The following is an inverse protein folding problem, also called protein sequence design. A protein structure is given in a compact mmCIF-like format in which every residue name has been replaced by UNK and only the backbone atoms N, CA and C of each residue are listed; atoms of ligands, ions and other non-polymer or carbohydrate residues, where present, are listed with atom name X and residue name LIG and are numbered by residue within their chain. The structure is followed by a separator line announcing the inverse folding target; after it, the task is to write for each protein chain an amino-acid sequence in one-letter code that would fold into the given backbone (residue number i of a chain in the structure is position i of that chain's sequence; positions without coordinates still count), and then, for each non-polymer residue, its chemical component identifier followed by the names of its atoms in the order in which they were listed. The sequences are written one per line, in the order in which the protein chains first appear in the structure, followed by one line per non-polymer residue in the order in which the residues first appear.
data_IF_493037238791
#
_entry.id   IF_493037238791
#
_cell.length_a   1.000
_cell.length_b   1.000
_cell.length_c   1.000
_cell.angle_alpha   90.00
_cell.angle_beta   90.00
_cell.angle_gamma   90.00
#
_symmetry.space_group_name_H-M   'P 1'
#
loop_
_entity.id
_entity.type
_entity.pdbx_description
1 polymer ?
#
# COMPACT_ATOMS: atom_id res chain seq x y z
N UNK A 1 26.34 22.46 5.87
CA UNK A 1 27.00 22.14 4.52
C UNK A 1 25.54 22.08 4.24
N UNK A 2 24.59 22.51 3.13
CA UNK A 2 23.51 22.16 2.23
C UNK A 2 23.31 20.77 1.87
N UNK A 3 22.20 20.73 1.95
CA UNK A 3 21.46 19.27 1.58
C UNK A 3 20.58 18.82 0.65
N UNK A 4 20.01 17.98 -0.01
CA UNK A 4 19.22 17.78 -0.71
C UNK A 4 17.76 16.80 -0.12
N UNK A 5 16.72 17.89 -0.40
CA UNK A 5 15.21 16.93 -0.22
C UNK A 5 14.87 16.81 -1.56
N UNK A 6 14.09 15.67 -1.50
CA UNK A 6 13.76 14.90 -2.79
C UNK A 6 12.08 15.23 -2.09
N UNK A 7 11.30 15.97 -2.84
CA UNK A 7 9.86 16.07 -2.05
C UNK A 7 9.22 15.00 -3.46
N UNK A 8 8.31 13.93 -3.20
CA UNK A 8 7.42 12.96 -3.07
C UNK A 8 6.20 13.25 -3.25
N UNK A 9 5.45 13.42 -3.88
CA UNK A 9 3.39 13.47 -4.14
C UNK A 9 3.03 12.41 -5.04
N UNK A 10 1.84 12.28 -4.85
CA UNK A 10 0.74 11.54 -5.39
C UNK A 10 0.01 12.53 -6.12
N UNK A 11 -0.33 12.03 -7.60
CA UNK A 11 -0.89 13.08 -9.38
C UNK A 11 -2.07 12.96 -8.60
N UNK A 12 -3.22 13.34 -9.41
CA UNK A 12 -4.55 12.97 -9.91
C UNK A 12 -4.32 12.00 -11.25
N UNK A 13 -3.26 11.00 -11.67
CA UNK A 13 -4.04 10.02 -12.60
C UNK A 13 -4.96 9.02 -12.26
N UNK A 14 -5.64 8.91 -13.53
CA UNK A 14 -6.58 7.72 -13.12
C UNK A 14 -7.06 7.03 -13.92
N UNK A 15 -6.78 5.19 -13.77
CA UNK A 15 -7.96 4.83 -12.74
C UNK A 15 -6.60 4.75 -11.31
N UNK A 16 -5.81 4.83 -11.52
CA UNK A 16 -4.93 4.19 -10.34
C UNK A 16 -3.57 5.81 -10.65
N UNK A 17 -3.44 6.80 -9.56
CA UNK A 17 -2.85 8.00 -9.35
C UNK A 17 -0.98 7.53 -9.37
N UNK A 18 -0.06 8.42 -9.70
CA UNK A 18 1.10 7.79 -10.13
C UNK A 18 1.85 8.74 -8.52
N UNK A 19 3.02 8.01 -8.56
CA UNK A 19 4.59 8.94 -7.86
C UNK A 19 5.08 10.14 -8.34
N UNK A 20 4.81 10.97 -8.24
CA UNK A 20 5.97 12.32 -8.62
C UNK A 20 7.24 12.43 -7.73
N UNK A 21 8.15 13.02 -8.27
CA UNK A 21 8.86 13.65 -7.35
C UNK A 21 10.04 14.73 -7.74
N UNK A 22 10.79 15.57 -6.99
CA UNK A 22 11.65 16.77 -7.29
C UNK A 22 12.47 17.32 -6.83
N UNK A 23 13.79 17.58 -6.54
CA UNK A 23 14.88 18.21 -5.81
C UNK A 23 14.59 19.24 -4.87
N UNK A 24 14.65 20.01 -4.02
CA UNK A 24 15.42 20.92 -3.77
C UNK A 24 16.43 20.83 -3.20
N UNK A 25 17.69 22.27 -3.06
CA UNK A 25 18.64 22.59 -2.51
C UNK A 25 17.90 23.05 -1.32
N UNK A 26 18.27 23.09 -0.37
CA UNK A 26 18.09 23.30 1.20
C UNK A 26 19.45 24.17 2.13
N UNK A 27 19.73 24.97 2.89
CA UNK A 27 20.64 25.43 3.23
C UNK A 27 20.84 24.24 4.71
N UNK A 28 22.05 24.20 5.37
CA UNK A 28 22.22 23.04 6.56
C UNK A 28 21.23 23.98 7.92
N UNK A 29 20.09 23.03 8.53
CA UNK A 29 19.20 22.70 9.25
C UNK A 29 18.18 24.09 8.81
N UNK A 30 18.14 24.36 7.96
CA UNK A 30 16.88 24.35 7.01
C UNK A 30 15.80 23.62 7.17
N UNK A 31 14.94 23.52 7.68
CA UNK A 31 13.53 22.86 7.48
C UNK A 31 13.05 22.76 5.88
N UNK A 32 12.31 21.46 5.49
CA UNK A 32 11.65 21.65 4.25
C UNK A 32 10.55 22.60 4.12
N UNK A 33 10.68 23.20 3.07
CA UNK A 33 9.30 24.31 3.28
C UNK A 33 8.48 23.95 2.35
N UNK A 34 6.96 24.91 2.39
CA UNK A 34 6.03 24.75 1.05
C UNK A 34 6.53 24.40 0.09
N UNK A 35 6.63 23.94 -1.17
CA UNK A 35 6.65 24.19 -2.38
C UNK A 35 5.36 24.20 -3.23
N UNK A 36 5.84 24.26 -4.75
CA UNK A 36 4.76 24.15 -5.79
C UNK A 36 5.27 23.80 -6.75
N UNK A 37 4.34 22.95 -7.71
CA UNK A 37 4.21 22.81 -9.42
C UNK A 37 3.67 22.87 -10.15
N UNK A 38 4.09 22.54 -11.56
CA UNK A 38 2.71 22.27 -11.85
C UNK A 38 1.49 21.17 -12.08
N UNK A 39 0.46 21.56 -11.97
CA UNK A 39 -0.56 20.53 -11.93
C UNK A 39 -0.91 20.32 -13.64
N UNK A 40 -0.38 20.74 -14.11
CA UNK A 40 -0.97 20.67 -15.83
C UNK A 40 -0.30 19.08 -16.24
N UNK A 41 0.87 19.26 -16.02
CA UNK A 41 1.64 17.70 -15.99
C UNK A 41 1.61 16.74 -15.50
N UNK A 42 0.78 16.80 -14.42
CA UNK A 42 0.12 15.54 -13.35
C UNK A 42 -0.79 14.90 -13.50
N UNK A 43 -2.10 15.64 -14.43
CA UNK A 43 -3.48 15.27 -14.40
C UNK A 43 -4.48 15.85 -13.06
N UNK A 44 -3.40 16.93 -12.13
CA UNK A 44 -4.12 18.22 -11.31
C UNK A 44 -4.40 18.80 -11.67
N UNK A 45 -4.35 19.52 -13.04
CA UNK A 45 -4.70 20.94 -13.15
C UNK A 45 -5.16 20.95 -15.05
N UNK A 46 -5.97 21.90 -15.54
CA UNK A 46 -6.20 22.20 -16.49
C UNK A 46 -5.11 23.58 -16.67
N UNK A 47 -4.26 23.61 -17.74
CA UNK A 47 -3.27 24.22 -18.20
C UNK A 47 -3.36 25.83 -18.10
N UNK A 48 -4.42 26.65 -17.77
CA UNK A 48 -4.56 27.78 -17.94
C UNK A 48 -4.63 28.13 -15.51
N UNK A 49 -4.79 27.12 -15.31
CA UNK A 49 -4.90 27.21 -13.74
C UNK A 49 -4.13 26.12 -13.15
N UNK A 50 -2.85 26.36 -13.47
CA UNK A 50 -2.22 24.83 -12.98
C UNK A 50 -1.09 24.49 -11.54
N UNK A 51 -0.46 26.18 -10.89
CA UNK A 51 0.08 25.87 -9.74
C UNK A 51 -0.86 25.35 -8.62
N UNK A 52 0.05 23.88 -8.23
CA UNK A 52 -0.15 22.88 -7.17
C UNK A 52 0.94 23.08 -5.85
N UNK A 53 0.30 23.15 -4.75
CA UNK A 53 1.75 23.25 -3.43
C UNK A 53 1.60 22.24 -2.79
N UNK A 54 2.71 21.69 -2.71
CA UNK A 54 3.44 20.83 -1.93
C UNK A 54 3.46 21.30 -0.28
N UNK A 55 2.62 20.61 0.48
CA UNK A 55 2.69 20.92 1.92
C UNK A 55 3.46 19.45 2.65
N UNK A 56 4.83 19.46 3.32
CA UNK A 56 5.58 18.10 3.74
C UNK A 56 4.58 17.90 4.81
N UNK A 57 4.30 16.41 5.03
CA UNK A 57 3.63 15.57 5.85
C UNK A 57 4.64 14.61 6.80
N UNK A 58 5.60 13.80 5.69
CA UNK A 58 6.52 13.51 6.23
C UNK A 58 8.05 13.12 5.85
N UNK A 59 8.93 13.17 6.71
CA UNK A 59 10.27 13.37 6.13
C UNK A 59 10.87 12.07 6.79
N UNK A 60 12.10 11.72 6.01
CA UNK A 60 13.09 10.45 6.79
C UNK A 60 14.57 10.82 6.05
N UNK A 61 15.35 10.04 5.93
CA UNK A 61 16.47 10.14 5.51
C UNK A 61 16.41 9.49 4.19
N UNK A 62 17.10 9.96 2.78
CA UNK A 62 17.42 9.31 1.83
C UNK A 62 18.46 8.54 1.58
N UNK A 63 17.95 7.18 1.49
CA UNK A 63 19.00 6.18 1.65
C UNK A 63 19.77 5.89 0.26
N UNK A 64 19.17 6.35 -0.46
CA UNK A 64 19.66 6.26 -1.90
C UNK A 64 20.99 7.34 -1.65
N UNK A 65 20.92 8.59 -1.50
CA UNK A 65 22.02 9.71 -1.14
C UNK A 65 22.88 9.64 0.19
N UNK A 66 22.33 8.84 0.83
CA UNK A 66 22.74 8.99 2.14
C UNK A 66 23.13 10.11 2.86
N UNK A 67 23.97 10.62 3.52
CA UNK A 67 24.58 11.76 4.32
C UNK A 67 23.32 12.73 4.92
N UNK A 68 23.56 13.59 4.89
CA UNK A 68 22.00 14.60 5.55
C UNK A 68 20.89 14.87 4.51
N UNK A 69 20.87 13.73 3.82
CA UNK A 69 20.14 13.83 2.69
C UNK A 69 18.59 13.46 3.12
N UNK A 70 17.83 13.83 2.49
CA UNK A 70 15.95 13.45 2.72
C UNK A 70 15.25 13.38 1.87
N UNK A 71 14.31 12.23 2.17
CA UNK A 71 12.55 12.43 1.15
C UNK A 71 11.89 12.96 2.06
N UNK A 72 10.64 14.00 1.52
CA UNK A 72 9.92 14.30 1.94
C UNK A 72 8.59 14.20 1.19
N UNK A 73 7.84 13.53 1.79
CA UNK A 73 6.53 12.91 1.19
C UNK A 73 5.66 14.34 1.62
N UNK A 74 4.72 14.64 0.77
CA UNK A 74 3.97 16.13 0.34
C UNK A 74 2.33 15.46 0.51
N UNK A 75 1.62 16.26 1.14
CA UNK A 75 0.29 16.14 0.23
C UNK A 75 -0.11 17.29 -0.47
N UNK A 76 -0.75 17.07 -1.00
CA UNK A 76 -1.60 17.95 -2.48
C UNK A 76 -2.33 19.31 -1.72
N UNK A 77 -2.46 20.19 -1.92
CA UNK A 77 -3.55 21.57 -1.97
C UNK A 77 -3.29 22.48 -2.75
N UNK A 78 -4.20 23.10 -2.80
CA UNK A 78 -4.66 24.31 -3.81
C UNK A 78 -3.65 25.18 -2.82
N UNK A 79 -3.84 26.92 -4.23
CA UNK A 79 -2.97 27.94 -3.72
C UNK A 79 -3.74 28.69 -2.47
N UNK A 80 -4.82 28.15 -2.29
CA UNK A 80 -5.79 29.30 -0.79
C UNK A 80 -5.31 28.03 0.21
N UNK A 81 -4.55 27.10 0.05
CA UNK A 81 -4.19 25.86 1.28
C UNK A 81 -5.52 25.13 1.87
N UNK A 82 -6.64 24.75 0.91
CA UNK A 82 -7.40 23.79 0.75
C UNK A 82 -6.79 22.78 0.26
N UNK A 83 -7.47 21.28 0.54
CA UNK A 83 -7.08 20.19 -0.17
C UNK A 83 -7.14 19.86 -1.56
N UNK A 84 -6.30 19.81 -2.18
CA UNK A 84 -6.64 18.97 -3.62
C UNK A 84 -7.55 17.96 -3.81
N UNK A 85 -8.15 17.74 -4.83
CA UNK A 85 -9.13 16.96 -5.12
C UNK A 85 -8.59 15.35 -5.09
N UNK A 86 -7.55 15.57 -5.52
CA UNK A 86 -6.26 13.91 -5.41
C UNK A 86 -6.07 13.88 -4.38
N UNK A 87 -6.00 14.46 -3.17
CA UNK A 87 -5.11 14.53 -1.54
C UNK A 87 -6.69 13.21 -0.98
N UNK A 88 -5.88 12.17 -0.72
CA UNK A 88 -6.58 11.22 -0.10
C UNK A 88 -6.76 11.55 0.94
N UNK A 89 -5.19 11.95 1.46
CA UNK A 89 -4.48 11.58 3.27
C UNK A 89 -5.10 12.60 3.34
N UNK A 90 -5.60 13.81 3.01
CA UNK A 90 -6.77 14.83 3.32
C UNK A 90 -8.13 14.03 3.81
N UNK A 91 -8.56 13.01 3.70
CA UNK A 91 -10.06 12.60 3.55
C UNK A 91 -9.90 11.81 4.54
N UNK A 92 -8.49 10.62 5.23
CA UNK A 92 -8.56 9.82 5.92
C UNK A 92 -8.65 10.46 7.34
N UNK A 93 -7.14 12.08 7.68
CA UNK A 93 -7.26 12.27 8.50
C UNK A 93 -8.17 12.79 9.44
N UNK A 94 -9.11 13.15 9.35
CA UNK A 94 -10.29 13.53 9.60
C UNK A 94 -10.92 12.45 10.24
N UNK A 95 -11.15 11.25 9.64
CA UNK A 95 -11.42 9.60 10.45
C UNK A 95 -10.75 9.18 11.30
N UNK A 96 -9.13 9.56 11.21
CA UNK A 96 -8.37 8.83 11.71
C UNK A 96 -8.51 10.04 13.19
N UNK A 97 -8.69 11.00 13.27
CA UNK A 97 -9.07 11.84 14.43
C UNK A 97 -10.16 11.54 15.05
N UNK A 98 -11.01 11.23 14.65
CA UNK A 98 -12.45 11.13 15.16
C UNK A 98 -12.40 9.67 15.63
N UNK A 99 -11.55 8.55 15.21
CA UNK A 99 -11.77 7.11 15.84
C UNK A 99 -10.28 6.84 16.47
N UNK A 100 -9.78 8.05 17.19
CA UNK A 100 -8.40 8.36 17.16
C UNK A 100 -8.33 7.24 18.64
N UNK A 101 -9.20 7.31 19.66
CA UNK A 101 -8.86 6.31 21.22
C UNK A 101 -9.39 5.10 21.04
N UNK A 102 -9.42 4.21 19.95
CA UNK A 102 -9.74 3.11 19.24
C UNK A 102 -8.01 2.68 19.40
N UNK A 103 -7.27 3.47 18.75
CA UNK A 103 -5.93 3.10 18.51
C UNK A 103 -5.82 1.54 17.30
N UNK A 104 -6.09 2.34 16.44
CA UNK A 104 -6.35 1.13 15.48
C UNK A 104 -4.78 0.96 14.63
N UNK A 105 -4.40 -0.37 14.26
CA UNK A 105 -3.10 -0.79 13.82
C UNK A 105 -3.50 -1.49 12.59
N UNK A 106 -2.40 -1.14 11.90
CA UNK A 106 -2.66 -1.45 10.44
C UNK A 106 -0.81 -2.26 10.11
N UNK A 107 -1.36 -3.80 9.21
CA UNK A 107 0.17 -4.25 8.50
C UNK A 107 -0.61 -4.71 7.14
N UNK A 108 0.56 -3.81 6.31
CA UNK A 108 0.02 -3.75 4.80
C UNK A 108 1.19 -5.28 4.13
N UNK A 109 0.58 -6.16 3.45
CA UNK A 109 1.34 -7.26 2.58
C UNK A 109 1.15 -6.18 1.09
N UNK A 110 2.44 -5.81 1.06
CA UNK A 110 2.57 -5.11 -0.60
C UNK A 110 3.18 -5.98 -1.11
N UNK A 111 2.20 -6.98 -2.67
CA UNK A 111 2.84 -7.64 -3.60
C UNK A 111 3.12 -7.05 -4.68
N UNK A 112 4.12 -7.33 -5.54
CA UNK A 112 4.46 -6.54 -6.45
C UNK A 112 5.21 -7.43 -7.83
N UNK A 113 5.75 -6.87 -9.33
CA UNK A 113 5.97 -8.44 -9.96
C UNK A 113 6.92 -7.19 -10.50
N UNK A 114 8.61 -7.73 -10.95
CA UNK A 114 9.23 -7.29 -11.57
C UNK A 114 8.92 -7.51 -13.14
N UNK A 115 9.17 -6.32 -13.92
CA UNK A 115 9.07 -6.52 -15.46
C UNK A 115 10.49 -6.49 -15.84
N UNK A 116 10.94 -6.67 -17.73
CA UNK A 116 11.71 -6.45 -18.16
C UNK A 116 11.33 -6.02 -19.65
N UNK A 117 11.32 -4.92 -19.91
CA UNK A 117 10.68 -3.92 -21.17
C UNK A 117 8.83 -4.90 -20.82
N UNK A 118 8.05 -5.15 -21.78
CA UNK A 118 6.86 -5.95 -21.94
C UNK A 118 6.37 -7.57 -21.26
N UNK A 119 7.83 -7.80 -20.40
CA UNK A 119 7.85 -9.22 -19.72
C UNK A 119 7.75 -9.26 -18.29
N UNK A 120 7.43 -10.08 -17.37
CA UNK A 120 7.31 -10.35 -16.27
C UNK A 120 9.31 -11.14 -16.07
N UNK A 121 9.83 -10.25 -15.14
CA UNK A 121 11.09 -11.02 -15.27
C UNK A 121 11.26 -12.28 -14.58
N UNK A 122 11.34 -13.02 -14.87
CA UNK A 122 11.20 -14.80 -14.94
C UNK A 122 10.69 -15.43 -15.77
N UNK A 123 10.13 -14.93 -16.84
CA UNK A 123 9.68 -15.53 -17.76
C UNK A 123 10.52 -15.94 -18.50
N UNK A 124 10.91 -16.67 -19.51
CA UNK A 124 11.25 -16.55 -21.08
C UNK A 124 10.56 -16.35 -21.84
N UNK A 125 11.67 -15.58 -22.87
CA UNK A 125 11.90 -15.05 -23.84
C UNK A 125 10.68 -16.16 -25.53
N UNK A 126 9.43 -15.28 -25.70
CA UNK A 126 8.27 -16.23 -26.29
C UNK A 126 7.47 -17.36 -25.54
N UNK A 127 7.69 -17.36 -24.09
CA UNK A 127 7.00 -18.53 -23.65
C UNK A 127 6.58 -18.41 -22.33
N UNK A 128 6.39 -19.62 -21.73
CA UNK A 128 5.89 -19.30 -20.34
C UNK A 128 6.90 -20.16 -19.30
N UNK A 129 7.16 -19.98 -17.86
CA UNK A 129 8.35 -20.49 -17.23
C UNK A 129 7.43 -22.24 -16.60
N UNK A 130 8.20 -22.75 -15.87
CA UNK A 130 7.24 -24.06 -14.99
C UNK A 130 5.96 -23.49 -14.15
N UNK A 131 5.02 -24.26 -13.87
CA UNK A 131 3.61 -23.86 -13.70
C UNK A 131 4.17 -23.49 -12.48
N UNK A 132 3.36 -22.29 -11.47
CA UNK A 132 3.66 -21.82 -10.29
C UNK A 132 3.56 -23.24 -9.16
N UNK A 133 4.11 -23.19 -7.36
CA UNK A 133 4.54 -23.50 -6.28
C UNK A 133 5.88 -23.57 -6.33
N UNK A 134 6.96 -23.76 -6.76
CA UNK A 134 8.58 -24.18 -6.12
C UNK A 134 9.08 -22.66 -5.91
N UNK A 135 8.21 -21.37 -6.73
CA UNK A 135 8.55 -19.96 -6.28
C UNK A 135 8.57 -19.54 -5.37
N UNK A 136 7.20 -19.77 -4.47
CA UNK A 136 6.61 -19.13 -3.18
C UNK A 136 8.28 -19.66 -2.09
N UNK A 137 8.84 -18.76 -1.46
CA UNK A 137 9.61 -18.84 -0.53
C UNK A 137 11.10 -19.40 -0.89
N UNK A 138 11.20 -19.51 -2.37
CA UNK A 138 11.83 -19.91 -3.14
C UNK A 138 13.40 -19.87 -3.37
N UNK A 139 14.48 -20.80 -3.45
CA UNK A 139 16.11 -20.64 -3.29
C UNK A 139 16.41 -21.08 -4.59
N UNK A 140 17.40 -20.71 -5.45
CA UNK A 140 18.31 -20.98 -6.50
C UNK A 140 17.69 -20.20 -7.84
N UNK A 141 18.53 -20.30 -8.80
CA UNK A 141 17.94 -19.50 -9.87
C UNK A 141 17.37 -19.99 -10.77
N UNK A 142 17.13 -21.36 -10.59
CA UNK A 142 15.43 -21.52 -10.85
C UNK A 142 14.16 -20.96 -10.70
N UNK A 143 14.33 -20.67 -9.21
CA UNK A 143 13.00 -19.97 -8.72
C UNK A 143 13.16 -18.60 -7.96
N UNK A 144 13.96 -18.10 -8.58
CA UNK A 144 14.17 -16.84 -7.54
C UNK A 144 14.45 -15.95 -8.98
N UNK A 145 13.65 -14.44 -9.09
CA UNK A 145 14.19 -13.58 -10.11
C UNK A 145 14.21 -12.02 -9.39
N UNK A 146 15.20 -11.60 -10.01
CA UNK A 146 15.43 -10.30 -8.67
C UNK A 146 15.71 -9.36 -7.10
N UNK A 147 16.17 -11.07 -6.77
CA UNK A 147 16.48 -10.86 -5.20
C UNK A 147 17.87 -9.69 -5.43
N UNK A 148 18.50 -9.23 -5.70
CA UNK A 148 19.14 -7.93 -5.78
C UNK A 148 18.57 -7.22 -5.21
N UNK A 149 17.38 -6.86 -6.24
CA UNK A 149 16.56 -5.38 -6.41
C UNK A 149 15.95 -5.70 -4.82
N UNK A 150 15.42 -6.64 -4.75
CA UNK A 150 14.57 -6.61 -3.51
C UNK A 150 15.43 -6.53 -2.25
N UNK A 151 16.45 -7.60 -1.76
CA UNK A 151 17.06 -7.39 -0.54
C UNK A 151 18.01 -5.19 -0.74
N UNK A 152 18.18 -4.61 -1.71
CA UNK A 152 18.46 -3.46 -1.75
C UNK A 152 17.27 -2.59 -1.45
N UNK A 153 16.16 -3.02 -2.18
CA UNK A 153 14.88 -1.97 -1.36
C UNK A 153 14.90 -2.41 0.12
N UNK A 154 14.96 -3.63 0.39
CA UNK A 154 14.38 -3.70 1.83
C UNK A 154 15.64 -2.71 2.64
N UNK A 155 16.88 -2.90 2.68
CA UNK A 155 18.08 -2.05 2.72
C UNK A 155 17.38 -0.37 3.39
N UNK A 156 16.93 -0.26 1.86
CA UNK A 156 16.82 1.03 1.58
C UNK A 156 15.69 1.75 2.74
N UNK A 157 15.08 1.08 2.85
CA UNK A 157 13.46 1.12 3.65
C UNK A 157 14.00 1.07 4.93
N UNK A 158 14.68 0.58 5.43
CA UNK A 158 15.64 0.54 7.00
C UNK A 158 16.08 1.70 7.32
N UNK A 159 16.80 1.65 6.44
CA UNK A 159 17.71 2.88 6.37
C UNK A 159 16.98 4.05 6.37
N UNK A 160 16.00 4.09 5.68
CA UNK A 160 14.86 5.10 5.80
C UNK A 160 13.61 5.29 7.16
N UNK A 161 13.99 4.31 8.00
CA UNK A 161 13.38 4.05 9.09
C UNK A 161 12.05 3.68 8.82
N UNK A 162 11.39 3.42 7.69
CA UNK A 162 10.28 2.74 7.39
C UNK A 162 10.00 1.03 8.22
N UNK A 163 8.52 1.35 8.65
CA UNK A 163 8.17 0.31 9.38
C UNK A 163 8.01 -0.90 8.37
N UNK A 164 9.27 -1.60 8.44
CA UNK A 164 8.70 -2.97 7.46
C UNK A 164 9.36 -3.65 8.54
N UNK A 165 8.38 -5.40 8.34
CA UNK A 165 8.39 -6.16 9.09
C UNK A 165 9.13 -7.47 8.37
N UNK A 166 8.41 -7.10 6.99
CA UNK A 166 9.49 -8.28 6.19
C UNK A 166 9.17 -8.50 4.52
N UNK A 167 9.76 -9.83 4.08
CA UNK A 167 9.80 -10.07 2.25
C UNK A 167 9.60 -11.37 2.58
N UNK A 168 9.18 -11.14 1.73
CA UNK A 168 9.07 -12.88 0.91
C UNK A 168 8.99 -12.97 -0.57
N UNK A 169 9.24 -14.27 -1.54
CA UNK A 169 9.40 -14.41 -2.95
C UNK A 169 7.83 -15.03 -2.70
N UNK A 170 6.88 -13.87 -4.18
CA UNK A 170 5.67 -14.74 -3.98
C UNK A 170 5.10 -16.06 -4.96
N UNK A 171 4.17 -16.22 -5.47
CA UNK A 171 3.95 -17.49 -5.90
C UNK A 171 4.22 -17.35 -7.03
N UNK A 172 4.46 -16.07 -7.88
CA UNK A 172 4.61 -15.79 -9.47
C UNK A 172 5.85 -15.55 -9.63
N UNK A 173 6.92 -16.27 -10.71
CA UNK A 173 8.07 -15.83 -10.59
C UNK A 173 8.85 -14.52 -11.02
N UNK A 174 8.91 -13.63 -10.19
CA UNK A 174 9.61 -12.19 -10.57
C UNK A 174 8.30 -11.60 -9.34
N UNK A 175 7.67 -12.35 -8.96
CA UNK A 175 6.48 -11.84 -7.76
C UNK A 175 7.18 -11.66 -6.76
N UNK A 176 7.12 -10.69 -5.80
CA UNK A 176 7.33 -10.49 -4.79
C UNK A 176 7.03 -9.95 -3.89
N UNK A 177 6.57 -9.72 -2.29
CA UNK A 177 6.26 -8.95 -1.02
C UNK A 177 6.85 -8.45 -0.27
N UNK A 178 6.70 -7.31 0.74
CA UNK A 178 7.15 -6.46 1.49
C UNK A 178 5.75 -6.45 2.53
N UNK A 179 6.15 -6.08 3.80
CA UNK A 179 5.43 -6.07 5.16
C UNK A 179 5.94 -4.56 5.77
N UNK A 180 4.57 -3.77 5.57
CA UNK A 180 4.53 -2.32 6.65
C UNK A 180 4.08 -2.72 7.19
N UNK A 181 4.61 -2.07 9.07
CA UNK A 181 3.57 -2.29 9.71
C UNK A 181 4.05 -3.16 10.70
N UNK A 182 3.44 -2.93 12.51
CA UNK A 182 2.05 -2.24 12.41
C UNK A 182 2.17 -0.76 12.88
N UNK A 183 1.40 -0.13 12.33
CA UNK A 183 1.39 1.65 12.65
C UNK A 183 -0.08 1.71 12.37
N UNK A 184 -0.02 3.50 12.93
CA UNK A 184 -1.16 3.77 13.15
C UNK A 184 -1.70 3.86 11.20
N UNK A 185 -2.74 4.80 10.87
CA UNK A 185 -3.54 4.33 9.71
C UNK A 185 -3.04 5.80 8.99
N UNK A 186 -2.37 6.48 9.05
CA UNK A 186 -1.75 7.97 8.80
C UNK A 186 0.26 7.45 8.24
N UNK A 187 0.05 7.14 9.77
CA UNK A 187 2.04 6.71 8.99
C UNK A 187 2.17 5.40 7.94
N UNK A 188 1.10 4.18 8.44
CA UNK A 188 1.11 2.70 7.57
C UNK A 188 1.33 3.57 6.11
N UNK A 189 0.61 4.50 5.37
CA UNK A 189 -0.48 4.90 4.62
C UNK A 189 1.03 5.73 3.90
N UNK A 190 1.82 6.63 5.11
CA UNK A 190 2.76 7.68 4.79
C UNK A 190 4.19 6.15 4.15
N UNK A 191 4.10 5.13 5.21
CA UNK A 191 5.56 4.95 4.87
C UNK A 191 5.41 3.67 3.88
N UNK A 192 4.25 3.29 3.38
CA UNK A 192 3.75 2.48 1.90
C UNK A 192 3.80 3.46 0.74
N UNK A 193 3.59 4.77 1.03
CA UNK A 193 3.97 5.59 -0.29
C UNK A 193 5.75 5.81 -0.32
N UNK A 194 6.15 6.01 0.37
CA UNK A 194 7.76 6.03 0.50
C UNK A 194 8.75 4.80 0.28
N UNK A 195 7.55 3.68 0.76
CA UNK A 195 8.51 2.40 0.32
C UNK A 195 8.25 1.96 -1.38
N UNK A 196 6.93 2.14 -1.59
CA UNK A 196 6.78 2.22 -3.33
C UNK A 196 7.56 3.24 -4.15
N UNK A 197 8.17 4.39 -3.68
CA UNK A 197 8.88 5.34 -4.29
C UNK A 197 10.32 4.84 -4.33
N UNK A 198 10.33 4.04 -3.02
CA UNK A 198 11.81 3.40 -2.90
C UNK A 198 12.04 2.37 -3.87
N UNK A 199 10.97 1.64 -4.05
CA UNK A 199 11.06 0.57 -4.74
C UNK A 199 11.11 0.62 -6.24
N UNK A 200 10.23 1.35 -6.73
CA UNK A 200 10.76 2.14 -8.41
C UNK A 200 12.04 2.48 -8.68
N UNK A 201 12.71 3.52 -7.66
CA UNK A 201 13.64 4.29 -7.82
C UNK A 201 14.77 3.12 -7.95
N UNK A 202 14.53 1.75 -6.74
CA UNK A 202 15.82 1.39 -6.86
C UNK A 202 15.68 0.18 -7.84
N UNK A 203 14.54 -0.37 -7.94
CA UNK A 203 14.27 -0.88 -9.47
C UNK A 203 14.90 -0.60 -10.79
N UNK A 204 15.20 0.84 -10.82
CA UNK A 204 15.21 1.83 -12.47
C UNK A 204 16.95 1.63 -12.30
N UNK A 205 17.92 1.42 -11.11
CA UNK A 205 19.50 1.04 -11.27
C UNK A 205 19.76 -0.06 -12.14
N UNK A 206 18.37 -1.47 -12.16
CA UNK A 206 18.69 -2.33 -12.39
C UNK A 206 17.88 -2.41 -13.76
N UNK A 207 17.68 -1.01 -14.45
CA UNK A 207 16.76 -1.14 -15.82
C UNK A 207 15.98 -2.48 -15.55
N UNK A 208 14.83 -2.35 -14.29
CA UNK A 208 13.67 -3.78 -14.19
C UNK A 208 12.52 -2.37 -13.86
N UNK A 209 11.44 -2.76 -14.29
CA UNK A 209 10.48 -2.36 -13.62
C UNK A 209 9.46 -2.63 -12.99
N UNK A 210 8.73 -2.27 -12.04
CA UNK A 210 8.21 -2.97 -10.97
C UNK A 210 6.61 -2.39 -10.78
N UNK A 211 5.60 -3.26 -10.94
CA UNK A 211 4.50 -2.82 -11.26
C UNK A 211 3.59 -3.54 -10.47
N UNK A 212 2.85 -3.02 -9.64
CA UNK A 212 1.53 -2.96 -8.74
C UNK A 212 0.20 -3.46 -9.34
N UNK A 213 0.22 -3.84 -10.69
CA UNK A 213 -1.33 -4.50 -11.53
C UNK A 213 -1.82 -5.12 -10.82
N UNK A 214 -2.92 -5.45 -10.46
CA UNK A 214 -3.69 -6.34 -9.88
C UNK A 214 -3.57 -8.08 -10.70
N UNK A 215 -3.19 -7.66 -11.66
CA UNK A 215 -3.24 -9.07 -12.66
C UNK A 215 -2.29 -8.46 -13.42
N UNK A 216 -0.80 -8.99 -13.03
CA UNK A 216 0.24 -8.49 -14.22
C UNK A 216 0.86 -9.82 -15.43
N UNK A 217 -0.22 -10.61 -15.31
CA UNK A 217 0.16 -12.13 -16.45
C UNK A 217 -1.21 -12.28 -16.55
N UNK A 218 -1.84 -12.75 -17.53
CA UNK A 218 -2.94 -13.22 -17.92
C UNK A 218 -3.20 -14.47 -17.82
N UNK A 219 -3.85 -15.25 -17.41
CA UNK A 219 -3.88 -17.17 -16.70
C UNK A 219 -3.99 -17.10 -16.03
N UNK A 220 -3.17 -18.92 -15.58
CA UNK A 220 -3.31 -19.20 -14.51
C UNK A 220 -1.91 -18.69 -13.63
N UNK A 221 -1.60 -17.23 -13.37
CA UNK A 221 -0.86 -16.77 -12.63
C UNK A 221 -1.59 -16.03 -11.63
N UNK A 222 -0.94 -16.04 -10.49
CA UNK A 222 -1.24 -15.09 -9.37
C UNK A 222 -1.52 -13.71 -9.59
N UNK A 223 -2.50 -13.03 -8.88
CA UNK A 223 -2.72 -11.89 -9.29
C UNK A 223 -1.52 -10.91 -8.07
N UNK A 224 -1.90 -10.05 -7.71
CA UNK A 224 -0.82 -9.08 -7.16
C UNK A 224 -2.24 -8.33 -6.17
N UNK A 225 -2.01 -8.70 -4.85
CA UNK A 225 -2.78 -8.26 -3.41
C UNK A 225 -2.29 -7.20 -2.59
N UNK A 226 -2.51 -6.06 -1.95
CA UNK A 226 -2.46 -5.28 -0.59
C UNK A 226 -2.99 -5.89 0.46
N UNK A 227 -2.80 -7.07 1.05
CA UNK A 227 -3.47 -8.15 2.02
C UNK A 227 -3.22 -6.61 3.50
N UNK A 228 -4.30 -6.18 4.08
CA UNK A 228 -4.75 -5.50 5.15
C UNK A 228 -5.00 -5.79 6.56
N UNK A 229 -3.95 -6.01 7.16
CA UNK A 229 -4.41 -6.17 8.36
C UNK A 229 -4.43 -5.39 9.72
N UNK A 230 -6.01 -5.24 10.25
CA UNK A 230 -6.05 -4.36 11.14
C UNK A 230 -7.10 -4.95 12.22
N UNK A 231 -6.36 -4.18 13.41
CA UNK A 231 -7.19 -3.92 14.33
C UNK A 231 -6.84 -3.08 15.19
N UNK A 232 -8.22 -2.98 16.30
CA UNK A 232 -8.32 -1.86 17.06
C UNK A 232 -7.75 -2.19 18.65
N UNK A 233 -7.83 -1.44 19.65
CA UNK A 233 -7.70 -1.93 21.20
C UNK A 233 -8.12 -3.05 21.34
N UNK A 234 -9.52 -2.73 21.48
CA UNK A 234 -10.54 -3.68 21.96
C UNK A 234 -10.50 -4.57 21.27
N UNK A 235 -10.01 -4.99 19.83
CA UNK A 235 -9.74 -6.33 19.04
C UNK A 235 -8.52 -7.15 19.71
N UNK A 236 -7.84 -6.03 20.14
CA UNK A 236 -6.36 -7.39 20.75
C UNK A 236 -6.55 -6.99 21.74
N UNK A 237 -7.79 -7.27 22.47
CA UNK A 237 -8.40 -7.22 23.79
C UNK A 237 -9.42 -8.55 23.93
N UNK A 238 -10.33 -8.49 22.69
CA UNK A 238 -11.79 -9.15 22.70
C UNK A 238 -11.81 -9.40 21.25
N UNK A 239 -12.19 -10.73 21.20
CA UNK A 239 -12.64 -11.56 20.29
C UNK A 239 -13.97 -11.32 19.92
N UNK A 240 -14.96 -10.80 20.40
CA UNK A 240 -16.49 -10.16 20.22
C UNK A 240 -16.01 -8.77 19.07
N UNK A 241 -14.88 -8.31 19.70
CA UNK A 241 -14.62 -7.24 18.93
C UNK A 241 -14.13 -7.41 17.39
N UNK A 242 -13.43 -8.48 17.14
CA UNK A 242 -12.94 -9.33 16.20
C UNK A 242 -14.09 -9.59 15.21
N UNK A 243 -15.46 -10.35 15.48
CA UNK A 243 -16.73 -10.68 15.10
C UNK A 243 -16.92 -9.56 14.66
N UNK A 244 -17.15 -8.51 15.11
CA UNK A 244 -18.10 -7.36 14.87
C UNK A 244 -17.39 -6.53 14.00
N UNK A 245 -15.78 -6.19 13.42
CA UNK A 245 -15.33 -6.21 12.70
C UNK A 245 -15.81 -6.88 11.36
N UNK A 246 -15.79 -8.20 11.61
CA UNK A 246 -15.90 -8.97 10.21
C UNK A 246 -17.12 -8.62 9.93
N UNK A 247 -18.16 -8.37 10.79
CA UNK A 247 -19.54 -8.68 10.04
C UNK A 247 -20.21 -7.03 9.63
N UNK A 248 -19.31 -5.53 10.30
CA UNK A 248 -19.66 -4.82 9.55
C UNK A 248 -19.15 -4.31 8.01
N UNK A 249 -18.37 -5.35 7.90
CA UNK A 249 -17.96 -5.11 6.71
C UNK A 249 -18.68 -5.98 5.37
N UNK A 250 -19.49 -6.67 6.25
CA UNK A 250 -20.42 -7.64 5.19
C UNK A 250 -21.80 -7.23 5.15
N UNK A 251 -22.21 -5.92 6.10
CA UNK A 251 -23.37 -5.42 6.26
C UNK A 251 -23.62 -4.25 4.90
N UNK A 252 -25.11 -4.45 4.79
CA UNK A 252 -25.77 -3.30 3.51
C UNK A 252 -24.86 -3.42 2.83
N UNK A 253 -24.61 -2.02 1.98
CA UNK A 253 -23.46 -1.71 1.29
C UNK A 253 -22.12 -1.45 1.22
N UNK A 254 -21.98 -2.18 2.13
CA UNK A 254 -20.35 -2.31 2.40
C UNK A 254 -19.28 -3.11 1.88
N UNK A 255 -19.61 -4.15 1.31
CA UNK A 255 -18.79 -5.07 0.27
C UNK A 255 -18.64 -4.17 -0.35
N UNK A 256 -19.49 -3.45 -1.21
CA UNK A 256 -19.17 -2.93 -3.19
C UNK A 256 -18.66 -0.89 -2.57
N UNK A 257 -18.99 -0.41 -1.36
CA UNK A 257 -18.40 0.42 -1.25
C UNK A 257 -16.91 0.63 -1.10
N UNK A 258 -16.11 -0.92 -0.01
CA UNK A 258 -14.99 -0.87 -0.18
C UNK A 258 -14.34 -1.89 -1.66
N UNK A 259 -15.03 -2.67 -2.35
CA UNK A 259 -14.13 -3.29 -3.55
C UNK A 259 -14.24 -2.64 -4.54
N UNK A 260 -15.12 -1.02 -4.73
CA UNK A 260 -15.75 -0.45 -5.86
C UNK A 260 -13.97 0.52 -5.98
N UNK A 261 -13.70 0.91 -4.52
CA UNK A 261 -12.12 1.48 -4.33
C UNK A 261 -11.00 1.06 -3.73
N UNK A 262 -10.95 -0.30 -3.48
CA UNK A 262 -10.05 -1.28 -3.41
C UNK A 262 -8.31 -1.35 -4.93
N UNK A 263 -8.79 -0.99 -5.63
CA UNK A 263 -7.94 -0.57 -6.80
C UNK A 263 -8.47 -0.90 -8.15
N UNK A 264 -7.62 -0.65 -9.14
CA UNK A 264 -8.21 -0.53 -10.57
C UNK A 264 -7.81 -1.75 -11.08
N UNK A 265 -8.95 -2.56 -11.54
CA UNK A 265 -8.91 -3.57 -12.29
C UNK A 265 -9.46 -5.08 -11.12
N UNK A 266 -9.97 -4.83 -10.42
CA UNK A 266 -10.06 -5.92 -9.04
C UNK A 266 -10.85 -7.05 -9.63
N UNK A 267 -11.28 -7.06 -10.46
CA UNK A 267 -12.38 -8.06 -11.22
C UNK A 267 -11.57 -8.93 -11.72
N UNK A 268 -10.51 -8.50 -12.48
CA UNK A 268 -9.15 -9.51 -13.05
C UNK A 268 -8.31 -10.37 -12.08
N UNK A 269 -8.49 -10.08 -10.84
CA UNK A 269 -7.52 -10.29 -9.47
C UNK A 269 -8.57 -11.55 -8.57
N UNK A 270 -9.80 -10.81 -8.60
CA UNK A 270 -10.31 -11.39 -7.56
C UNK A 270 -12.20 -12.05 -8.33
N UNK A 271 -11.42 -13.53 -8.77
CA UNK A 271 -12.52 -14.31 -9.69
C UNK A 271 -12.76 -15.48 -8.65
N UNK A 272 -12.75 -15.72 -7.29
CA UNK A 272 -12.80 -16.97 -6.75
C UNK A 272 -11.45 -17.83 -6.88
N UNK A 273 -10.19 -18.10 -7.80
CA UNK A 273 -9.56 -18.62 -7.96
C UNK A 273 -8.10 -18.23 -7.32
N UNK A 274 -7.31 -18.88 -6.77
CA UNK A 274 -5.96 -18.28 -6.63
C UNK A 274 -6.00 -17.25 -5.94
N UNK A 275 -6.86 -17.52 -4.26
CA UNK A 275 -6.77 -16.88 -2.99
C UNK A 275 -7.10 -15.16 -3.70
N UNK A 276 -8.46 -14.51 -3.22
CA UNK A 276 -9.26 -15.03 -2.22
C UNK A 276 -10.85 -14.73 -2.99
N UNK A 277 -11.87 -14.64 -2.20
CA UNK A 277 -13.09 -14.98 -2.91
C UNK A 277 -13.45 -13.67 -4.04
N UNK A 278 -14.85 -13.83 -4.83
CA UNK A 278 -15.15 -13.16 -6.18
C UNK A 278 -15.55 -12.12 -5.09
N UNK A 279 -14.78 -10.76 -6.18
CA UNK A 279 -15.33 -9.19 -5.86
C UNK A 279 -16.78 -8.91 -5.42
N UNK A 280 -17.39 -10.17 -6.00
CA UNK A 280 -19.18 -9.29 -6.15
C UNK A 280 -19.69 -10.52 -4.90
N UNK A 281 -18.58 -11.09 -3.76
CA UNK A 281 -19.53 -11.82 -2.72
C UNK A 281 -18.11 -11.76 -1.71
N UNK A 282 -18.95 -11.02 -0.22
CA UNK A 282 -18.43 -11.09 1.05
C UNK A 282 -18.07 -12.38 1.43
N UNK A 283 -17.36 -12.63 2.12
CA UNK A 283 -17.17 -13.83 3.10
C UNK A 283 -16.09 -13.21 4.07
N UNK A 284 -16.49 -13.97 5.41
CA UNK A 284 -15.41 -14.07 6.34
C UNK A 284 -15.05 -15.53 6.91
N UNK A 285 -13.94 -15.50 7.82
CA UNK A 285 -13.56 -16.96 8.14
C UNK A 285 -12.26 -17.31 8.68
N UNK A 286 -12.17 -17.97 9.57
CA UNK A 286 -11.05 -18.82 10.27
C UNK A 286 -10.09 -19.42 9.66
N UNK A 287 -8.83 -19.44 9.44
CA UNK A 287 -7.82 -19.34 8.59
C UNK A 287 -8.21 -19.51 6.76
N UNK A 288 -9.29 -19.09 6.52
CA UNK A 288 -9.60 -18.93 5.42
C UNK A 288 -9.17 -18.06 4.38
N UNK A 289 -8.07 -18.79 3.25
CA UNK A 289 -7.42 -17.55 2.30
C UNK A 289 -7.97 -17.61 1.27
N UNK A 290 -9.86 -17.98 1.49
CA UNK A 290 -10.39 -17.88 0.09
C UNK A 290 -11.79 -17.03 0.33
N UNK A 291 -11.53 -16.82 1.33
CA UNK A 291 -12.63 -15.30 2.40
C UNK A 291 -12.14 -14.08 2.13
N UNK A 292 -12.78 -12.96 1.77
CA UNK A 292 -12.70 -12.01 1.86
C UNK A 292 -11.67 -11.54 2.71
N UNK A 293 -12.24 -11.81 3.65
CA UNK A 293 -11.88 -11.45 5.29
C UNK A 293 -11.06 -12.71 5.92
N UNK A 294 -10.03 -13.06 6.16
CA UNK A 294 -9.46 -14.29 6.93
C UNK A 294 -9.28 -13.36 8.29
N UNK A 295 -9.64 -14.83 9.45
CA UNK A 295 -9.21 -14.35 10.94
C UNK A 295 -8.17 -15.38 11.15
N UNK A 296 -7.14 -14.95 11.57
CA UNK A 296 -5.73 -15.46 11.62
C UNK A 296 -6.11 -17.04 12.81
N UNK A 297 -5.35 -18.24 12.49
CA UNK A 297 -5.62 -19.30 13.52
C UNK A 297 -5.27 -18.73 14.55
N UNK A 298 -4.01 -18.34 14.95
CA UNK A 298 -3.36 -17.65 16.16
C UNK A 298 -4.77 -16.91 17.09
N UNK A 299 -5.22 -15.91 16.15
CA UNK A 299 -6.20 -14.95 16.49
C UNK A 299 -7.34 -15.62 17.15
N UNK A 300 -7.80 -16.82 16.59
CA UNK A 300 -8.90 -18.19 16.97
C UNK A 300 -8.58 -18.31 18.07
N UNK A 301 -7.56 -19.07 18.41
CA UNK A 301 -6.56 -19.42 19.68
C UNK A 301 -6.52 -18.42 21.10
N UNK A 302 -6.14 -17.27 20.50
CA UNK A 302 -5.77 -16.55 21.74
C UNK A 302 -7.40 -15.35 21.55
N UNK A 303 -8.03 -15.81 21.05
CA UNK A 303 -9.62 -14.81 21.15
C UNK A 303 -9.22 -13.24 21.42
N UNK A 304 -8.31 -13.45 20.71
CA UNK A 304 -7.35 -11.67 20.80
C UNK A 304 -6.35 -11.31 19.57
N UNK A 305 -6.69 -10.15 18.87
CA UNK A 305 -5.85 -9.60 17.53
C UNK A 305 -6.22 -8.95 17.07
N UNK A 306 -6.24 -9.30 15.32
CA UNK A 306 -6.47 -8.61 14.13
C UNK A 306 -7.40 -9.63 13.50
N UNK A 307 -7.59 -8.76 12.17
CA UNK A 307 -8.30 -9.63 11.02
C UNK A 307 -7.74 -9.29 9.73
N UNK A 308 -7.41 -9.84 8.43
CA UNK A 308 -6.58 -9.34 7.35
C UNK A 308 -7.84 -9.29 6.32
N UNK A 309 -8.15 -7.99 6.10
CA UNK A 309 -8.70 -7.89 4.59
C UNK A 309 -7.85 -8.32 3.11
N UNK A 310 -8.43 -9.23 2.56
CA UNK A 310 -7.53 -9.73 1.35
C UNK A 310 -8.10 -9.55 -0.04
N UNK A 311 -9.14 -8.29 0.01
CA UNK A 311 -9.71 -7.96 -0.92
C UNK A 311 -8.72 -6.47 -1.75
N UNK A 312 -7.67 -5.92 -1.54
CA UNK A 312 -7.35 -4.54 -1.55
C UNK A 312 -6.12 -5.02 -2.43
N UNK A 313 -6.49 -4.68 -4.07
CA UNK A 313 -5.20 -5.17 -4.92
C UNK A 313 -4.06 -3.64 -4.66
N UNK A 314 -3.01 -4.89 -5.46
CA UNK A 314 -1.53 -4.30 -5.24
C UNK A 314 -1.42 -2.83 -5.50
N UNK A 315 -2.05 -2.05 -6.60
CA UNK A 315 -2.46 -0.64 -6.65
C UNK A 315 -3.58 0.18 -6.20
N UNK A 316 -3.65 -0.75 -4.82
CA UNK A 316 -4.66 0.29 -3.91
C UNK A 316 -3.87 1.90 -3.10
N UNK A 317 -4.42 3.04 -2.93
CA UNK A 317 -3.95 3.92 -2.54
C UNK A 317 -4.05 3.65 -1.02
N UNK A 318 -3.61 3.24 -0.13
CA UNK A 318 -3.19 3.33 1.17
C UNK A 318 -4.23 4.21 2.22
N UNK A 319 -4.15 5.42 1.65
CA UNK A 319 -5.23 6.57 2.39
C UNK A 319 -6.51 5.90 2.17
N UNK A 320 -6.92 5.64 0.91
CA UNK A 320 -8.34 4.70 0.99
C UNK A 320 -8.79 3.44 1.76
N UNK A 321 -8.09 2.33 1.27
CA UNK A 321 -7.75 1.97 2.21
C UNK A 321 -8.01 1.65 3.76
N UNK A 322 -7.40 2.68 4.52
CA UNK A 322 -7.21 2.30 5.74
C UNK A 322 -8.47 3.20 6.35
N UNK A 323 -8.76 4.64 5.89
CA UNK A 323 -10.21 5.49 5.77
C UNK A 323 -11.08 4.45 5.86
N UNK A 324 -11.54 3.78 4.87
CA UNK A 324 -12.15 3.17 4.42
C UNK A 324 -12.42 1.83 5.77
N UNK A 325 -11.79 1.07 6.16
CA UNK A 325 -11.66 0.29 7.14
C UNK A 325 -11.92 0.85 8.84
N UNK A 326 -11.32 1.69 9.12
CA UNK A 326 -11.34 2.27 9.97
C UNK A 326 -12.66 2.86 10.20
N UNK A 327 -13.17 3.66 8.83
CA UNK A 327 -15.03 4.31 9.07
C UNK A 327 -15.69 3.14 9.15
N UNK A 328 -15.96 2.12 8.66
CA UNK A 328 -16.76 1.03 8.68
C UNK A 328 -16.39 0.25 9.99
N UNK A 329 -15.10 0.08 10.23
CA UNK A 329 -14.90 -0.99 11.85
C UNK A 329 -15.68 -0.31 12.89
N UNK A 330 -14.71 0.81 13.19
CA UNK A 330 -14.43 1.78 13.99
C UNK A 330 -16.10 1.86 14.66
N UNK A 331 -16.78 2.90 13.44
CA UNK A 331 -18.52 3.11 13.66
C UNK A 331 -18.91 1.95 14.54
N UNK A 332 -19.06 0.85 13.88
CA UNK A 332 -19.75 -0.38 14.44
C UNK A 332 -19.03 -0.80 15.20
N UNK A 333 -18.14 -0.72 15.94
CA UNK A 333 -17.53 -0.86 17.15
C UNK A 333 -18.36 -0.09 18.21
N UNK A 334 -17.78 1.19 17.78
CA UNK A 334 -18.29 2.55 18.82
C UNK A 334 -20.19 2.05 18.81
N UNK A 335 -20.43 1.76 17.97
CA UNK A 335 -22.29 1.78 18.02
C UNK A 335 -22.55 0.23 18.84
N UNK A 336 -21.59 -0.75 18.83
CA UNK A 336 -21.78 -1.76 19.63
C UNK A 336 -21.27 -2.10 21.33
N UNK A 337 -20.49 -0.93 21.39
CA UNK A 337 -19.77 -0.53 22.66
C UNK A 337 -19.12 -1.19 22.78
N UNK A 338 -18.00 -1.21 21.69
CA UNK A 338 -16.61 -2.79 21.90
C UNK A 338 -15.23 -1.47 21.65
N UNK A 339 -15.26 -0.65 22.13
CA UNK A 339 -14.43 0.73 22.88
C UNK A 339 -13.29 0.03 23.56
#
# INVERSE_FOLDING_TARGET
MSYKAEYIWIDGTEPTALLRSKTKILADGAEPPVWGFDGSSTNQAEGHSSDRVLRPVFTCPDPIRGGDNILVLCEVEEIDGAAHKSNTRALLRPIAEQFADQDSWFGIEQEYTFFKGSRPLGFPEGGFPAPQGHYYCGVGAEAVFGREIVELHLDRCLAAGLAISGINAEVMPGQWEFQVGPAGPLEVSDHLWVARYLLYRTAEEFGVEATLDAKPARGDWNGAGAHTNFSTKAMRENYDAIIAACEALGEGDKPMEHVTQYGADIESRLTGHHETAPWNKYTYGVSNRGASVRIPWQVEVDKKGYIEDRRPNANIDPYVVTRLLVNTCCAALEKAGLV
#
